data_IF_694371330072
#
_entry.id   IF_694371330072
#
_cell.length_a   1.000
_cell.length_b   1.000
_cell.length_c   1.000
_cell.angle_alpha   90.00
_cell.angle_beta   90.00
_cell.angle_gamma   90.00
#
_symmetry.space_group_name_H-M   'P 1'
#
loop_
_entity.id
_entity.type
_entity.pdbx_description
1 polymer ?
#
# COMPACT_ATOMS: atom_id res chain seq x y z
N UNK A 1 30.26 -26.68 43.97
CA UNK A 1 30.32 -26.40 42.61
C UNK A 1 29.17 -27.15 41.31
N UNK A 2 27.85 -27.02 41.41
CA UNK A 2 27.10 -27.85 40.73
C UNK A 2 25.17 -27.23 41.04
N UNK A 3 25.65 -25.78 41.23
CA UNK A 3 24.14 -25.39 41.30
C UNK A 3 24.29 -23.96 39.88
N UNK A 4 25.07 -23.83 39.12
CA UNK A 4 24.96 -22.37 38.44
C UNK A 4 24.70 -23.06 37.21
N UNK A 5 24.74 -24.44 36.67
CA UNK A 5 24.51 -25.22 35.54
C UNK A 5 22.66 -25.04 35.12
N UNK A 6 22.02 -24.76 36.18
CA UNK A 6 20.24 -25.28 36.30
C UNK A 6 19.76 -24.02 35.63
N UNK A 7 20.21 -22.64 35.61
CA UNK A 7 19.82 -21.96 34.92
C UNK A 7 19.76 -21.37 33.78
N UNK A 8 20.37 -21.98 32.59
CA UNK A 8 20.44 -22.06 31.40
C UNK A 8 19.87 -22.73 30.73
N UNK A 9 19.15 -23.86 31.14
CA UNK A 9 17.84 -24.92 30.13
C UNK A 9 16.32 -24.41 30.74
N UNK A 10 16.14 -23.51 31.18
CA UNK A 10 14.26 -23.59 31.12
C UNK A 10 14.00 -22.21 30.45
N UNK A 11 14.65 -21.20 29.64
CA UNK A 11 14.47 -20.04 28.50
C UNK A 11 14.01 -20.52 27.90
N UNK A 12 13.54 -22.14 27.59
CA UNK A 12 12.88 -22.34 26.34
C UNK A 12 11.94 -22.23 26.51
N UNK A 13 10.85 -21.36 26.28
CA UNK A 13 9.92 -20.51 26.27
C UNK A 13 9.87 -19.68 24.70
N UNK A 14 9.04 -20.61 23.77
CA UNK A 14 9.30 -20.13 23.03
C UNK A 14 9.96 -19.35 21.79
N UNK A 15 11.02 -19.10 21.12
CA UNK A 15 11.77 -18.66 19.82
C UNK A 15 10.91 -18.32 19.15
N UNK A 16 10.09 -16.93 19.67
CA UNK A 16 9.70 -16.13 18.45
C UNK A 16 11.04 -15.25 17.70
N UNK A 17 11.99 -15.32 16.77
CA UNK A 17 13.02 -15.21 16.06
C UNK A 17 12.73 -13.42 15.99
N UNK A 18 13.69 -12.96 16.60
CA UNK A 18 13.55 -11.35 16.48
C UNK A 18 14.02 -10.96 15.11
N UNK A 19 13.64 -9.87 14.66
CA UNK A 19 14.32 -9.20 13.57
C UNK A 19 15.24 -9.58 13.29
N UNK A 20 16.37 -9.16 14.23
CA UNK A 20 18.01 -9.75 13.89
C UNK A 20 18.29 -11.07 13.46
N UNK A 21 17.78 -12.22 14.22
CA UNK A 21 18.27 -13.14 14.03
C UNK A 21 17.68 -13.50 12.34
N UNK A 22 16.45 -13.34 12.28
CA UNK A 22 16.07 -13.20 10.80
C UNK A 22 16.99 -12.24 9.62
N UNK A 23 17.43 -11.32 9.71
CA UNK A 23 18.25 -10.42 9.25
C UNK A 23 19.78 -10.92 8.51
N UNK A 24 20.14 -11.62 9.88
CA UNK A 24 21.30 -12.68 10.12
C UNK A 24 21.20 -13.75 9.12
N UNK A 25 20.23 -14.32 9.56
CA UNK A 25 20.36 -15.74 8.56
C UNK A 25 19.81 -15.57 6.98
N UNK A 26 18.98 -14.31 6.88
CA UNK A 26 18.82 -14.19 5.39
C UNK A 26 20.01 -13.23 4.74
N UNK A 27 20.86 -12.83 5.14
CA UNK A 27 22.08 -11.96 5.00
C UNK A 27 23.03 -12.27 3.39
N UNK A 28 23.07 -13.72 3.65
CA UNK A 28 23.93 -14.10 2.69
C UNK A 28 23.37 -14.88 1.47
N UNK A 29 22.26 -15.44 1.49
CA UNK A 29 20.77 -15.72 0.30
C UNK A 29 20.60 -14.26 -0.12
N UNK A 30 20.30 -13.24 0.74
CA UNK A 30 19.92 -11.80 -0.02
C UNK A 30 20.78 -11.40 -1.40
N UNK A 31 21.91 -11.59 -1.22
CA UNK A 31 23.31 -11.11 -1.61
C UNK A 31 23.40 -12.10 -3.04
N UNK A 32 23.17 -13.24 -2.52
CA UNK A 32 23.33 -13.93 -4.04
C UNK A 32 21.84 -13.69 -4.90
N UNK A 33 20.61 -13.32 -4.26
CA UNK A 33 19.47 -12.93 -4.77
C UNK A 33 18.67 -12.02 -6.01
N UNK A 34 19.13 -11.17 -5.02
CA UNK A 34 19.16 -9.43 -4.94
C UNK A 34 19.73 -8.66 -5.11
N UNK A 35 19.64 -7.81 -6.04
CA UNK A 35 20.62 -6.27 -6.34
C UNK A 35 20.51 -5.87 -5.03
N UNK A 36 21.81 -5.61 -4.73
CA UNK A 36 22.40 -4.63 -3.58
C UNK A 36 21.44 -3.34 -4.04
N UNK A 37 21.98 -2.15 -3.07
CA UNK A 37 21.17 -0.94 -2.75
C UNK A 37 19.45 -0.62 -3.06
N UNK A 38 19.18 -1.52 -3.95
CA UNK A 38 17.67 -1.03 -4.81
C UNK A 38 16.38 -1.45 -3.72
N UNK A 39 15.77 -1.00 -3.07
CA UNK A 39 14.83 -1.31 -2.30
C UNK A 39 13.39 -0.98 -2.95
N UNK A 40 12.45 -1.60 -2.82
CA UNK A 40 10.94 -1.22 -3.45
C UNK A 40 9.83 -1.12 -1.86
N UNK A 41 9.09 0.21 -1.67
CA UNK A 41 8.12 0.23 -0.91
C UNK A 41 6.79 0.38 -1.43
N UNK A 42 5.82 0.07 -1.16
CA UNK A 42 4.44 -0.19 -1.86
C UNK A 42 3.45 0.40 -0.45
N UNK A 43 2.83 1.39 -0.85
CA UNK A 43 1.51 2.13 -0.21
C UNK A 43 0.60 1.57 -1.44
N UNK A 44 0.10 0.72 -0.67
CA UNK A 44 -1.69 -0.15 -0.63
C UNK A 44 -2.60 0.84 0.24
N UNK A 45 -3.18 1.43 -1.01
CA UNK A 45 -5.04 2.30 -0.95
C UNK A 45 -5.80 0.69 -0.88
N UNK A 46 -6.40 1.08 0.11
CA UNK A 46 -8.09 -0.09 -0.36
C UNK A 46 -8.89 1.11 0.26
N UNK A 47 -10.67 1.18 -0.08
CA UNK A 47 -11.83 1.80 0.43
C UNK A 47 -12.55 0.99 0.74
N UNK A 48 -13.08 1.15 1.82
CA UNK A 48 -13.96 0.72 2.79
C UNK A 48 -14.60 1.27 3.45
N UNK A 49 -16.03 1.02 3.82
CA UNK A 49 -17.03 1.90 4.73
C UNK A 49 -16.64 3.30 5.07
N UNK A 50 -16.56 4.01 3.67
CA UNK A 50 -16.31 5.33 3.18
C UNK A 50 -15.27 5.54 4.10
N UNK A 51 -13.71 4.92 4.44
CA UNK A 51 -12.98 5.18 4.56
C UNK A 51 -11.43 4.50 3.73
N UNK A 52 -10.64 5.78 3.86
CA UNK A 52 -9.72 5.36 3.20
C UNK A 52 -8.76 4.92 3.84
N UNK A 53 -8.16 3.33 3.72
CA UNK A 53 -7.14 2.60 4.53
C UNK A 53 -5.89 2.39 3.26
N UNK A 54 -4.74 2.10 3.98
CA UNK A 54 -3.33 1.50 3.80
C UNK A 54 -3.12 0.17 4.52
N UNK A 55 -2.72 -0.71 3.61
CA UNK A 55 -2.05 -1.98 4.06
C UNK A 55 -0.76 -1.86 4.90
N UNK A 56 -0.66 -2.22 6.09
CA UNK A 56 0.81 -2.11 7.03
C UNK A 56 0.89 -3.23 7.85
N UNK A 57 2.27 -3.59 8.64
CA UNK A 57 2.91 -4.74 8.96
C UNK A 57 3.30 -4.18 9.92
N UNK A 58 2.73 -5.25 11.00
CA UNK A 58 3.23 -4.78 12.33
C UNK A 58 4.86 -5.82 12.87
N UNK A 59 5.78 -4.90 12.38
CA UNK A 59 7.39 -5.72 13.04
C UNK A 59 7.35 -6.69 14.03
N UNK A 60 7.59 -7.99 13.86
CA UNK A 60 8.28 -9.07 15.08
C UNK A 60 8.79 -8.24 16.18
N UNK A 61 8.43 -8.20 17.46
CA UNK A 61 8.64 -8.38 18.51
C UNK A 61 9.21 -6.36 18.64
N UNK A 62 8.64 -5.89 18.18
CA UNK A 62 8.33 -4.20 17.66
C UNK A 62 7.29 -3.71 17.88
N UNK A 63 7.36 -2.17 18.50
CA UNK A 63 5.73 -1.54 18.50
C UNK A 63 6.27 -0.62 16.92
N UNK A 64 6.69 -0.95 16.01
CA UNK A 64 6.67 -0.23 14.53
C UNK A 64 6.24 -0.79 14.02
N UNK A 65 5.58 0.14 12.84
CA UNK A 65 4.96 -0.65 11.73
C UNK A 65 5.57 -0.35 10.43
N UNK A 66 5.51 -0.94 9.32
CA UNK A 66 6.09 -0.83 8.09
C UNK A 66 4.97 -1.12 6.76
N UNK A 67 5.56 -0.48 5.83
CA UNK A 67 4.46 -0.45 4.57
C UNK A 67 5.35 -1.81 4.05
N UNK A 68 4.28 -2.79 3.04
CA UNK A 68 4.73 -4.00 1.93
C UNK A 68 6.33 -2.85 1.58
N UNK A 69 7.49 -4.31 1.78
CA UNK A 69 8.26 -3.87 1.05
C UNK A 69 9.34 -4.63 1.09
N UNK A 70 10.25 -4.37 -0.09
CA UNK A 70 11.09 -5.70 -0.05
C UNK A 70 12.28 -5.68 -0.80
N UNK A 71 13.33 -6.49 -1.58
CA UNK A 71 14.13 -6.25 -2.42
C UNK A 71 14.09 -6.65 -4.24
N UNK A 72 14.64 -5.78 -5.02
CA UNK A 72 14.58 -6.35 -6.27
C UNK A 72 15.44 -7.70 -6.54
N UNK A 73 15.18 -8.15 -7.63
CA UNK A 73 15.66 -9.61 -7.65
C UNK A 73 16.44 -9.35 -8.68
N UNK A 74 17.89 -10.20 -8.91
CA UNK A 74 18.65 -10.01 -9.93
C UNK A 74 18.24 -10.42 -11.40
N UNK A 75 17.02 -10.89 -11.46
CA UNK A 75 16.46 -11.11 -13.05
C UNK A 75 14.88 -10.63 -13.25
N UNK A 76 14.60 -9.73 -12.75
CA UNK A 76 13.40 -8.86 -12.44
C UNK A 76 13.43 -7.93 -12.68
N UNK A 77 12.43 -6.99 -12.74
CA UNK A 77 12.72 -5.41 -12.86
C UNK A 77 11.69 -4.76 -12.38
N UNK A 78 11.65 -3.61 -11.82
CA UNK A 78 10.82 -3.29 -10.74
C UNK A 78 8.98 -3.12 -10.28
N UNK A 79 8.62 -3.23 -11.56
CA UNK A 79 7.36 -3.48 -11.86
C UNK A 79 6.88 -4.98 -10.88
N UNK A 80 7.74 -6.07 -11.84
CA UNK A 80 7.76 -7.52 -11.13
C UNK A 80 7.61 -7.78 -9.71
N UNK A 81 9.03 -7.09 -9.34
CA UNK A 81 9.37 -6.71 -7.93
C UNK A 81 8.39 -6.26 -6.80
N UNK A 82 7.96 -5.30 -7.29
CA UNK A 82 6.29 -4.80 -6.70
C UNK A 82 5.64 -5.72 -6.62
N UNK A 83 5.11 -6.22 -7.84
CA UNK A 83 3.78 -6.85 -8.12
C UNK A 83 4.55 -8.44 -6.59
N UNK A 84 5.37 -8.92 -7.03
CA UNK A 84 5.55 -10.40 -6.11
C UNK A 84 5.46 -9.69 -4.42
N UNK A 85 6.42 -8.64 -4.14
CA UNK A 85 6.00 -7.73 -2.95
C UNK A 85 4.42 -7.82 -2.65
N UNK A 86 4.02 -7.92 -3.17
CA UNK A 86 2.37 -7.28 -2.66
C UNK A 86 1.50 -8.52 -2.76
N UNK A 87 1.73 -9.53 -3.52
CA UNK A 87 1.17 -10.77 -3.79
C UNK A 87 1.64 -11.95 -2.71
N UNK A 88 2.66 -11.32 -2.48
CA UNK A 88 3.36 -11.91 -1.03
C UNK A 88 2.62 -11.67 0.45
N UNK A 89 2.28 -10.57 0.12
CA UNK A 89 1.23 -9.76 1.64
C UNK A 89 0.28 -9.96 1.11
N UNK A 90 -0.85 -10.31 0.40
CA UNK A 90 -2.04 -9.74 0.08
C UNK A 90 -2.78 -10.80 -1.17
N UNK A 91 -1.93 -11.90 -1.51
CA UNK A 91 -2.52 -12.73 -2.38
C UNK A 91 -3.09 -11.98 -3.85
N UNK A 92 -3.36 -11.25 -4.12
CA UNK A 92 -3.79 -10.47 -5.00
C UNK A 92 -2.62 -10.28 -5.99
N UNK A 93 -2.88 -10.44 -7.54
CA UNK A 93 -2.64 -10.09 -8.35
C UNK A 93 -3.25 -9.43 -9.40
N UNK A 94 -2.70 -8.87 -10.37
CA UNK A 94 -2.52 -7.96 -11.23
C UNK A 94 -3.17 -6.77 -10.22
N UNK A 95 -2.93 -6.53 -9.87
CA UNK A 95 -3.45 -4.85 -8.76
C UNK A 95 -2.78 -3.76 -9.76
N UNK A 96 -3.44 -2.62 -9.61
CA UNK A 96 -3.24 -1.22 -10.19
C UNK A 96 -2.02 -0.60 -9.65
N UNK A 97 -0.60 -0.55 -10.05
CA UNK A 97 0.73 -0.53 -9.71
C UNK A 97 0.89 0.60 -10.28
N UNK A 98 1.35 2.01 -9.48
CA UNK A 98 2.25 3.28 -9.80
C UNK A 98 3.50 3.68 -9.19
N UNK A 99 4.67 3.52 -10.08
CA UNK A 99 5.59 4.41 -9.68
C UNK A 99 5.35 5.87 -9.39
N UNK A 100 6.22 6.43 -8.40
CA UNK A 100 5.62 7.92 -7.44
C UNK A 100 6.86 8.50 -7.66
N UNK A 101 7.86 8.21 -6.92
CA UNK A 101 9.22 8.90 -6.18
C UNK A 101 9.94 7.87 -5.95
N UNK A 102 11.43 8.07 -6.17
CA UNK A 102 12.42 7.51 -5.61
C UNK A 102 13.13 8.23 -4.32
N UNK A 103 13.41 7.38 -3.40
CA UNK A 103 13.86 7.58 -1.83
C UNK A 103 15.25 7.49 -1.59
N UNK A 104 15.58 8.62 -1.62
CA UNK A 104 17.53 8.79 -1.88
C UNK A 104 18.70 9.00 -0.73
N UNK A 105 18.05 9.60 0.51
CA UNK A 105 18.32 10.01 2.17
C UNK A 105 19.44 8.73 2.07
N UNK A 106 20.67 9.55 2.42
CA UNK A 106 22.17 8.31 2.37
C UNK A 106 21.25 7.52 4.18
N UNK A 107 20.78 9.10 4.99
CA UNK A 107 20.67 8.23 6.36
C UNK A 107 19.11 7.71 6.73
N UNK A 108 18.19 7.66 5.65
CA UNK A 108 16.99 6.64 5.68
C UNK A 108 16.67 5.69 6.05
N UNK A 109 17.82 4.95 6.50
CA UNK A 109 17.86 3.59 7.21
C UNK A 109 18.68 3.75 8.53
N UNK A 110 19.19 4.38 8.84
CA UNK A 110 20.62 4.88 9.88
C UNK A 110 20.49 3.66 11.06
N UNK A 111 19.63 4.81 11.39
CA UNK A 111 18.97 4.73 13.16
C UNK A 111 18.57 3.08 13.02
N UNK A 112 18.09 2.29 12.61
CA UNK A 112 17.33 0.85 12.39
C UNK A 112 18.50 0.32 12.36
N UNK A 113 19.23 0.13 11.43
CA UNK A 113 20.85 -0.84 11.49
C UNK A 113 21.98 -0.46 12.55
N UNK A 114 21.89 0.07 13.53
CA UNK A 114 22.65 1.14 14.46
C UNK A 114 23.66 0.09 15.10
N UNK A 115 23.05 -0.85 15.87
CA UNK A 115 23.56 -2.06 16.62
C UNK A 115 23.92 -3.17 15.94
N UNK A 116 23.56 -3.15 14.64
CA UNK A 116 23.93 -4.16 13.86
C UNK A 116 25.47 -4.26 12.66
N UNK A 117 25.10 -5.94 12.26
CA UNK A 117 27.44 -5.89 11.85
C UNK A 117 27.45 -5.29 10.40
N UNK A 118 28.04 -4.80 10.29
CA UNK A 118 28.28 -3.94 8.98
C UNK A 118 28.39 -4.53 7.57
N UNK A 119 29.03 -5.99 8.01
CA UNK A 119 28.89 -6.93 7.42
C UNK A 119 27.56 -7.43 6.44
N UNK A 120 26.62 -6.89 7.31
CA UNK A 120 24.94 -7.53 7.28
C UNK A 120 24.36 -7.04 5.78
N UNK A 121 24.00 -7.85 4.93
CA UNK A 121 23.55 -6.92 3.47
C UNK A 121 22.65 -5.90 3.89
N UNK A 122 21.75 -5.89 4.41
CA UNK A 122 20.69 -5.29 4.74
C UNK A 122 21.09 -4.32 5.11
N UNK A 123 22.46 -3.65 6.07
CA UNK A 123 22.85 -2.50 6.48
C UNK A 123 23.70 -1.60 5.37
N UNK A 124 24.01 -1.76 4.12
CA UNK A 124 24.25 -1.25 2.89
C UNK A 124 23.21 -0.21 2.82
N UNK A 125 23.63 0.79 2.11
CA UNK A 125 23.22 1.86 1.47
C UNK A 125 22.06 1.51 0.67
N UNK A 126 20.52 1.96 0.64
CA UNK A 126 19.51 1.61 -0.16
C UNK A 126 18.83 3.01 -1.01
N UNK A 127 18.30 2.74 -1.95
CA UNK A 127 18.29 3.75 -3.03
C UNK A 127 16.59 2.84 -2.61
N UNK A 128 14.96 3.15 -2.08
CA UNK A 128 13.72 2.81 -2.54
C UNK A 128 13.00 3.54 -3.45
N UNK A 129 12.67 2.67 -4.50
CA UNK A 129 11.40 3.44 -5.21
C UNK A 129 10.07 3.06 -4.80
N UNK A 130 9.37 4.01 -4.76
CA UNK A 130 8.27 4.12 -3.91
C UNK A 130 6.95 4.09 -5.28
N UNK A 131 6.24 2.43 -4.78
CA UNK A 131 5.35 2.77 -5.25
C UNK A 131 4.07 2.62 -4.93
N UNK A 132 2.49 2.80 -5.65
CA UNK A 132 1.58 2.93 -4.72
C UNK A 132 0.59 2.15 -5.41
N UNK A 133 -0.26 1.32 -5.04
CA UNK A 133 -1.20 -0.05 -5.87
C UNK A 133 -2.76 0.73 -4.60
N UNK A 134 -3.62 0.46 -5.67
CA UNK A 134 -4.89 0.61 -5.45
C UNK A 134 -5.82 -0.82 -5.32
N UNK A 135 -6.30 -1.24 -4.69
CA UNK A 135 -7.07 -2.87 -4.61
C UNK A 135 -8.20 -2.68 -4.00
N UNK A 136 -9.42 -3.27 -4.64
CA UNK A 136 -10.28 -3.46 -3.98
C UNK A 136 -10.18 -4.17 -2.35
N UNK A 137 -10.75 -3.19 -1.34
CA UNK A 137 -10.70 -3.77 -0.03
C UNK A 137 -11.03 -5.21 0.26
N UNK A 138 -12.03 -5.41 -0.40
CA UNK A 138 -13.00 -6.74 -0.26
C UNK A 138 -12.03 -8.04 -0.78
N UNK A 139 -11.35 -7.39 -1.97
CA UNK A 139 -10.62 -8.62 -2.72
C UNK A 139 -8.82 -9.34 -1.79
N UNK A 140 -8.80 -8.72 -1.20
CA UNK A 140 -7.26 -8.95 -0.40
C UNK A 140 -7.68 -9.75 1.12
N UNK A 141 -6.87 -10.58 1.50
CA UNK A 141 -7.07 -11.33 2.55
C UNK A 141 -5.24 -11.07 3.01
N UNK A 142 -5.20 -9.85 4.39
CA UNK A 142 -3.22 -9.80 4.52
C UNK A 142 -3.19 -11.17 5.27
N UNK A 143 -1.85 -11.00 4.17
CA UNK A 143 -0.80 -12.42 5.28
C UNK A 143 0.26 -11.29 5.72
N UNK A 144 0.92 -11.80 6.97
CA UNK A 144 1.73 -11.85 7.50
C UNK A 144 3.38 -12.04 6.69
N UNK A 145 4.51 -11.81 6.72
CA UNK A 145 5.09 -11.96 6.25
C UNK A 145 6.29 -12.82 7.68
N UNK A 146 7.19 -13.74 7.18
CA UNK A 146 8.25 -14.15 8.22
C UNK A 146 8.89 -12.49 9.58
N UNK A 147 8.76 -11.35 9.07
CA UNK A 147 9.53 -10.47 9.68
C UNK A 147 8.22 -9.92 10.40
N UNK A 148 7.12 -9.88 10.37
CA UNK A 148 6.26 -9.31 11.10
C UNK A 148 5.46 -10.09 11.65
N UNK A 149 4.58 -9.67 12.75
CA UNK A 149 3.46 -10.66 13.20
C UNK A 149 1.82 -10.13 13.01
N UNK A 150 1.86 -9.30 12.20
CA UNK A 150 0.17 -8.94 11.66
C UNK A 150 0.50 -8.01 10.21
N UNK A 151 -0.36 -8.16 9.46
CA UNK A 151 -0.54 -7.45 8.31
C UNK A 151 -2.10 -6.77 8.24
N UNK A 152 -2.30 -5.67 8.98
CA UNK A 152 -3.54 -4.83 8.79
C UNK A 152 -3.71 -3.95 7.66
N UNK A 153 -4.84 -3.25 7.46
CA UNK A 153 -5.70 -1.98 7.13
C UNK A 153 -5.69 -1.25 8.51
N UNK A 154 -4.73 0.13 8.01
CA UNK A 154 -5.04 1.09 9.03
C UNK A 154 -5.60 2.18 8.41
N UNK A 155 -6.57 2.98 9.15
CA UNK A 155 -6.95 4.35 8.38
C UNK A 155 -6.11 5.04 8.10
N UNK A 156 -5.83 6.08 7.18
CA UNK A 156 -4.98 7.36 6.89
C UNK A 156 -5.19 8.39 8.03
N UNK A 157 -6.45 8.71 8.62
CA UNK A 157 -6.40 9.71 9.77
C UNK A 157 -5.83 8.94 11.31
N UNK A 158 -5.60 7.85 10.90
CA UNK A 158 -5.09 7.28 12.64
C UNK A 158 -4.14 5.98 12.10
N UNK A 159 -2.97 6.80 11.68
CA UNK A 159 -1.46 5.99 11.35
C UNK A 159 -0.39 5.58 12.23
N UNK A 160 -0.42 4.58 12.62
CA UNK A 160 0.85 4.17 13.43
C UNK A 160 2.16 4.86 13.28
N UNK A 161 2.45 4.98 14.64
CA UNK A 161 4.81 5.26 14.20
C UNK A 161 4.95 4.04 12.97
N UNK A 162 5.61 4.51 11.78
CA UNK A 162 6.16 3.91 11.11
C UNK A 162 7.86 4.10 11.05
N UNK A 163 8.30 3.19 10.80
CA UNK A 163 9.51 2.65 10.83
C UNK A 163 10.47 3.72 9.79
N UNK A 164 11.79 3.82 10.06
CA UNK A 164 13.01 4.71 9.01
C UNK A 164 12.22 5.68 8.31
N UNK A 165 12.17 5.69 6.80
CA UNK A 165 11.27 7.17 6.42
C UNK A 165 9.99 6.40 5.94
N UNK A 166 9.50 5.32 6.26
CA UNK A 166 7.88 4.83 5.53
C UNK A 166 7.16 6.23 5.30
N UNK A 167 7.06 6.69 6.76
CA UNK A 167 6.30 7.79 6.93
C UNK A 167 5.88 8.60 5.80
N UNK A 168 7.14 9.48 5.12
CA UNK A 168 7.56 9.99 4.14
C UNK A 168 7.15 9.49 2.67
N UNK A 169 7.10 8.21 2.77
CA UNK A 169 6.64 6.80 1.06
C UNK A 169 5.51 7.46 1.08
N UNK A 170 4.45 6.87 2.49
CA UNK A 170 2.90 7.61 2.67
C UNK A 170 2.75 8.47 2.23
N UNK A 171 3.10 9.82 2.52
CA UNK A 171 2.94 11.23 2.63
C UNK A 171 3.07 11.33 1.31
N UNK A 172 4.37 10.82 -0.15
CA UNK A 172 4.43 10.92 -0.65
C UNK A 172 3.49 10.27 -1.81
N UNK A 173 3.02 9.24 -1.76
CA UNK A 173 2.29 7.94 -2.38
C UNK A 173 0.64 9.17 -2.16
N UNK A 174 0.24 9.49 -1.06
CA UNK A 174 -1.15 10.08 -1.08
C UNK A 174 -0.78 11.04 -1.57
N UNK A 175 0.26 11.94 -1.79
CA UNK A 175 0.52 13.48 -2.85
C UNK A 175 0.08 12.76 -4.37
N UNK A 176 0.89 12.10 -4.30
CA UNK A 176 1.00 11.35 -5.62
C UNK A 176 -0.56 11.20 -6.05
N UNK A 177 -1.27 10.49 -5.09
CA UNK A 177 -2.44 10.05 -5.75
C UNK A 177 -3.71 11.16 -5.51
N UNK A 178 -3.38 11.94 -5.17
CA UNK A 178 -4.34 13.35 -5.11
C UNK A 178 -4.27 14.34 -6.68
N UNK A 179 -2.68 14.01 -6.79
CA UNK A 179 -2.69 15.03 -8.35
C UNK A 179 -2.84 13.94 -9.22
N UNK A 180 -2.92 12.61 -9.10
CA UNK A 180 -3.77 11.78 -10.31
C UNK A 180 -5.29 12.02 -10.66
N UNK A 181 -5.78 12.57 -9.32
CA UNK A 181 -7.75 12.96 -9.49
C UNK A 181 -7.24 14.01 -9.93
N UNK A 182 -7.00 14.92 -10.49
CA UNK A 182 -6.66 16.26 -11.44
C UNK A 182 -7.22 15.21 -13.31
N UNK A 183 -6.52 14.44 -13.27
CA UNK A 183 -5.97 14.25 -15.00
C UNK A 183 -6.95 12.79 -15.02
N UNK A 184 -7.43 12.09 -13.91
CA UNK A 184 -8.24 10.71 -14.39
C UNK A 184 -9.04 10.18 -13.02
N UNK A 185 -10.17 9.88 -13.51
CA UNK A 185 -11.25 9.48 -12.40
C UNK A 185 -10.58 8.17 -12.06
N UNK A 186 -9.92 8.80 -10.61
CA UNK A 186 -9.69 7.21 -9.79
C UNK A 186 -11.10 6.78 -8.77
N UNK A 187 -10.92 5.31 -8.76
CA UNK A 187 -12.29 4.86 -8.60
C UNK A 187 -12.72 3.54 -8.58
N UNK A 188 -12.15 3.11 -10.06
CA UNK A 188 -11.93 1.86 -10.59
C UNK A 188 -11.59 0.38 -9.91
N UNK A 189 -10.15 0.87 -9.27
CA UNK A 189 -9.51 -0.32 -8.50
C UNK A 189 -10.14 0.10 -7.33
N UNK A 190 -10.84 1.09 -6.83
CA UNK A 190 -11.18 1.73 -4.77
C UNK A 190 -12.56 0.97 -4.45
N UNK A 191 -13.56 1.29 -5.68
CA UNK A 191 -15.21 0.88 -5.81
C UNK A 191 -15.22 -0.52 -5.61
N UNK A 192 -16.17 -0.76 -5.10
CA UNK A 192 -17.40 -2.20 -5.66
C UNK A 192 -17.55 -1.91 -7.00
N UNK A 193 -17.76 -3.03 -7.79
CA UNK A 193 -18.68 -2.52 -9.36
C UNK A 193 -19.40 -1.99 -9.59
N UNK A 194 -20.46 -2.19 -8.58
CA UNK A 194 -21.35 -0.95 -8.52
C UNK A 194 -21.51 0.07 -7.01
N UNK A 195 -21.42 0.74 -8.04
CA UNK A 195 -21.16 1.85 -6.82
C UNK A 195 -22.52 3.02 -6.73
N UNK A 196 -22.59 4.33 -5.92
CA UNK A 196 -23.26 5.21 -5.81
C UNK A 196 -22.53 6.90 -6.11
N UNK A 197 -23.17 7.42 -7.13
CA UNK A 197 -21.94 8.87 -6.83
C UNK A 197 -21.68 9.56 -5.73
N UNK A 198 -22.99 9.57 -4.44
CA UNK A 198 -22.11 9.67 -3.26
C UNK A 198 -21.09 9.06 -2.97
N UNK A 199 -21.05 7.68 -3.00
CA UNK A 199 -19.75 6.76 -2.80
C UNK A 199 -18.12 7.26 -3.27
N UNK A 200 -18.57 7.55 -4.77
CA UNK A 200 -17.12 7.97 -5.21
C UNK A 200 -17.19 9.49 -5.09
N UNK A 201 -17.98 10.17 -4.66
CA UNK A 201 -17.77 11.53 -4.12
C UNK A 201 -17.15 11.47 -3.43
N UNK A 202 -17.52 10.89 -1.93
CA UNK A 202 -16.84 10.26 -0.42
C UNK A 202 -15.62 10.38 -0.56
N UNK A 203 -15.03 9.13 -1.27
CA UNK A 203 -13.92 8.37 -2.06
C UNK A 203 -12.74 10.06 -2.44
N UNK A 204 -13.44 10.56 -3.31
CA UNK A 204 -12.74 11.85 -4.06
C UNK A 204 -12.49 13.09 -2.39
N UNK A 205 -13.62 13.66 -1.72
CA UNK A 205 -13.65 14.61 -0.51
C UNK A 205 -12.17 13.80 0.22
N UNK A 206 -11.96 12.23 0.82
CA UNK A 206 -11.43 11.82 1.51
C UNK A 206 -9.51 11.53 1.09
N UNK A 207 -9.47 11.18 -0.17
CA UNK A 207 -8.16 11.45 -0.84
C UNK A 207 -7.95 12.71 -1.15
N UNK A 208 -9.09 13.62 -1.10
CA UNK A 208 -8.49 15.17 -1.29
C UNK A 208 -8.27 15.70 -0.02
N UNK A 209 -9.18 15.33 1.17
CA UNK A 209 -9.21 15.78 2.34
C UNK A 209 -9.69 17.06 2.56
N UNK A 210 -10.78 17.29 2.03
CA UNK A 210 -11.92 18.27 1.68
C UNK A 210 -13.19 18.11 1.22
N UNK A 211 -14.12 18.58 1.50
CA UNK A 211 -15.74 18.40 0.91
C UNK A 211 -15.71 18.92 -0.39
N UNK A 212 -16.48 18.43 -1.37
CA UNK A 212 -16.32 18.55 -2.96
C UNK A 212 -18.73 19.69 -3.06
N UNK A 213 -18.02 20.09 -3.72
CA UNK A 213 -19.74 20.44 -4.32
C UNK A 213 -20.32 18.91 -5.19
N UNK A 214 -21.53 18.76 -4.17
CA UNK A 214 -22.31 17.97 -5.42
C UNK A 214 -22.29 17.56 -6.47
N UNK A 215 -23.04 19.21 -7.17
CA UNK A 215 -23.36 19.54 -8.21
C UNK A 215 -22.55 19.78 -9.68
N UNK A 216 -21.11 20.48 -8.83
CA UNK A 216 -20.14 20.54 -9.65
C UNK A 216 -19.34 19.06 -9.75
N UNK A 217 -19.43 18.42 -8.93
CA UNK A 217 -18.39 16.74 -8.49
C UNK A 217 -19.38 16.07 -9.51
N UNK A 218 -20.51 16.17 -9.80
CA UNK A 218 -21.78 14.95 -10.53
C UNK A 218 -21.41 15.81 -12.14
N UNK A 219 -21.55 16.63 -12.31
CA UNK A 219 -21.55 17.73 -13.73
C UNK A 219 -20.46 16.94 -14.41
N UNK A 220 -19.18 17.04 -13.53
CA UNK A 220 -17.84 16.73 -14.10
C UNK A 220 -17.15 14.95 -14.13
N UNK A 221 -18.05 14.32 -13.39
CA UNK A 221 -17.36 12.95 -13.35
C UNK A 221 -18.57 12.50 -14.66
N UNK A 222 -19.66 12.77 -14.89
CA UNK A 222 -20.31 12.16 -15.99
C UNK A 222 -20.27 12.63 -17.83
N UNK A 223 -19.48 14.07 -17.34
CA UNK A 223 -18.68 14.61 -18.90
C UNK A 223 -17.74 13.88 -19.45
N UNK A 224 -16.77 12.71 -18.15
CA UNK A 224 -16.10 12.11 -18.58
C UNK A 224 -16.56 10.89 -19.51
N UNK A 225 -17.66 10.52 -19.36
CA UNK A 225 -18.40 9.63 -20.27
C UNK A 225 -17.59 8.33 -19.69
N UNK A 226 -17.06 7.83 -18.54
CA UNK A 226 -16.58 6.71 -18.04
C UNK A 226 -17.25 5.96 -17.50
N UNK A 227 -18.71 6.12 -17.55
CA UNK A 227 -20.16 5.69 -16.31
C UNK A 227 -21.19 5.12 -16.79
N UNK A 228 -21.12 4.02 -16.78
CA UNK A 228 -22.68 2.95 -17.51
C UNK A 228 -23.51 3.53 -16.16
N UNK A 229 -25.06 3.87 -16.09
CA UNK A 229 -26.14 4.34 -15.56
C UNK A 229 -27.01 2.87 -15.19
N UNK A 230 -26.64 2.18 -14.30
CA UNK A 230 -27.53 0.76 -14.12
C UNK A 230 -29.05 0.82 -13.66
N UNK A 231 -29.77 0.01 -14.13
CA UNK A 231 -31.30 -0.27 -13.66
C UNK A 231 -31.42 -0.66 -12.44
N UNK A 232 -31.42 0.02 -11.76
CA UNK A 232 -32.27 0.52 -10.25
C UNK A 232 -31.05 1.34 -9.41
N UNK A 233 -31.73 1.01 -8.21
CA UNK A 233 -30.96 2.12 -7.07
C UNK A 233 -31.08 1.08 -5.91
N UNK A 234 -29.97 1.66 -5.36
CA UNK A 234 -29.45 0.98 -3.86
C UNK A 234 -30.33 0.86 -2.92
N UNK A 235 -30.91 -0.13 -2.82
CA UNK A 235 -32.15 -0.38 -1.48
C UNK A 235 -31.43 -0.39 -0.39
N UNK A 236 -32.07 0.06 0.46
CA UNK A 236 -31.30 0.54 2.21
C UNK A 236 -31.53 1.84 3.04
N UNK A 237 -32.55 2.70 2.51
CA UNK A 237 -32.43 4.04 3.36
C UNK A 237 -33.96 4.58 3.44
N UNK A 238 -34.10 5.73 4.40
CA UNK A 238 -35.72 6.40 4.30
C UNK A 238 -35.62 7.45 3.33
N UNK A 239 -35.30 7.47 2.26
CA UNK A 239 -34.76 8.36 1.10
C UNK A 239 -34.74 8.01 -0.31
N UNK A 240 -35.20 8.73 -1.26
CA UNK A 240 -34.88 8.32 -2.96
C UNK A 240 -33.77 7.33 -2.90
N UNK A 241 -33.90 6.29 -2.90
CA UNK A 241 -32.59 5.32 -3.27
C UNK A 241 -32.00 6.25 -4.65
N UNK A 242 -30.50 6.14 -4.05
CA UNK A 242 -29.13 6.79 -5.22
C UNK A 242 -29.32 5.60 -6.36
N UNK A 243 -29.20 5.86 -7.70
CA UNK A 243 -28.78 5.23 -8.61
C UNK A 243 -27.25 4.60 -8.68
N UNK A 244 -27.47 3.36 -8.90
CA UNK A 244 -25.98 2.52 -9.49
C UNK A 244 -25.69 2.98 -10.95
N UNK A 245 -24.13 2.69 -10.59
CA UNK A 245 -23.45 2.97 -11.84
C UNK A 245 -21.98 2.05 -11.49
N UNK A 246 -21.46 2.03 -12.70
CA UNK A 246 -20.13 1.02 -13.06
C UNK A 246 -19.49 1.79 -13.97
N UNK A 247 -18.10 1.37 -14.08
CA UNK A 247 -17.40 2.17 -14.84
C UNK A 247 -17.25 1.08 -16.25
N UNK A 248 -17.31 1.79 -17.05
CA UNK A 248 -17.20 0.93 -18.60
C UNK A 248 -15.87 0.96 -18.92
N UNK A 249 -15.17 -0.15 -18.97
CA UNK A 249 -13.99 -0.35 -18.65
C UNK A 249 -13.51 0.09 -20.17
N UNK A 250 -13.68 -0.42 -21.11
CA UNK A 250 -13.53 -0.03 -22.83
C UNK A 250 -13.52 1.87 -22.98
N UNK A 251 -14.31 2.63 -22.34
CA UNK A 251 -14.48 4.14 -22.58
C UNK A 251 -13.06 4.10 -21.52
N UNK A 252 -12.98 3.95 -20.34
CA UNK A 252 -11.92 4.32 -19.29
C UNK A 252 -10.71 3.93 -19.83
N UNK A 253 -10.23 3.09 -20.25
CA UNK A 253 -9.33 2.49 -21.11
C UNK A 253 -8.68 3.55 -22.07
N UNK A 254 -9.71 4.12 -22.79
CA UNK A 254 -9.79 4.81 -24.21
C UNK A 254 -9.71 6.23 -23.74
N UNK A 255 -10.32 6.52 -22.90
CA UNK A 255 -10.07 8.21 -21.86
C UNK A 255 -8.40 8.50 -21.52
N UNK A 256 -7.74 7.12 -20.47
CA UNK A 256 -6.27 6.83 -20.36
C UNK A 256 -5.64 7.29 -21.48
N UNK A 257 -5.64 6.58 -22.62
CA UNK A 257 -4.65 6.88 -23.66
C UNK A 257 -4.91 8.01 -24.55
N UNK A 258 -6.15 8.67 -24.85
CA UNK A 258 -6.72 9.61 -25.40
C UNK A 258 -6.74 11.22 -24.67
N UNK A 259 -6.57 11.17 -23.24
CA UNK A 259 -6.94 12.18 -22.66
C UNK A 259 -8.80 12.47 -22.26
N UNK A 260 -8.51 12.89 -21.24
CA UNK A 260 -10.33 13.05 -20.71
C UNK A 260 -10.03 14.49 -21.08
N UNK A 261 -11.34 14.86 -21.34
CA UNK A 261 -12.30 15.53 -22.32
C UNK A 261 -12.55 17.19 -21.34
N UNK A 262 -12.32 17.03 -20.28
CA UNK A 262 -12.78 17.84 -19.49
C UNK A 262 -11.29 17.51 -17.69
N UNK A 263 -10.11 18.81 -18.12
CA UNK A 263 -9.23 18.78 -17.06
C UNK A 263 -9.99 19.36 -15.58
N UNK A 264 -8.96 19.63 -14.64
CA UNK A 264 -9.75 20.06 -13.16
C UNK A 264 -9.14 21.54 -13.26
#
# INVERSE_FOLDING_TARGET
>A
MAFVLQSFKSYFCSMEQSVYDLLMSKSEKHRLEFLPHISIDCVVFGFHEASLKVLLLKMKGEDTWSLPGGYVGKQEDLEEAANRILEERTGATNIYLQQFKVFSDPNRSQHFFAEMPDALWHKQRFVSVGFYALIPYLSVTPVSDEASDVCLWCDIHDMPALMMDHQQIFEGALLSLRRELTYKPIGYNLLPEEFTLPELQKLYEIILGRKLNRGNFYRKIMAYDVLDKLEGARRGGAHKAPYLYKFNQEKYKAALHNGFKDNW
#
